data_IF_139600257276
#
_entry.id   IF_139600257276
#
_cell.length_a   1.000
_cell.length_b   1.000
_cell.length_c   1.000
_cell.angle_alpha   90.00
_cell.angle_beta   90.00
_cell.angle_gamma   90.00
#
_symmetry.space_group_name_H-M   'P 1'
#
loop_
_entity.id
_entity.type
_entity.pdbx_description
1 polymer ?
#
# COMPACT_ATOMS: atom_id res chain seq x y z
N UNK A 1 -25.02 27.18 11.52
CA UNK A 1 -23.67 28.57 11.41
C UNK A 1 -22.44 27.73 12.43
N UNK A 2 -21.70 27.51 11.93
CA UNK A 2 -20.24 26.67 12.16
C UNK A 2 -19.49 28.18 13.13
N UNK A 3 -19.04 27.88 14.38
CA UNK A 3 -18.63 29.32 14.95
C UNK A 3 -16.86 29.24 14.56
N UNK A 4 -16.27 30.94 14.22
CA UNK A 4 -15.26 30.81 14.33
C UNK A 4 -14.42 29.58 14.69
N UNK A 5 -14.71 29.31 16.24
CA UNK A 5 -13.64 28.41 16.71
C UNK A 5 -13.82 27.05 16.02
N UNK A 6 -14.43 26.51 15.85
CA UNK A 6 -15.36 25.07 14.84
C UNK A 6 -14.36 24.73 13.69
N UNK A 7 -14.81 26.24 12.76
CA UNK A 7 -13.89 26.49 11.63
C UNK A 7 -11.85 26.41 11.56
N UNK A 8 -11.69 26.83 12.43
CA UNK A 8 -10.27 27.13 13.15
C UNK A 8 -9.87 25.19 13.46
N UNK A 9 -10.28 24.84 14.18
CA UNK A 9 -10.29 23.70 14.72
C UNK A 9 -9.93 22.72 13.68
N UNK A 10 -11.05 22.22 12.49
CA UNK A 10 -11.36 21.53 11.44
C UNK A 10 -10.07 22.02 10.16
N UNK A 11 -9.75 23.43 9.95
CA UNK A 11 -8.48 23.81 9.31
C UNK A 11 -7.04 23.39 10.07
N UNK A 12 -7.30 23.24 10.83
CA UNK A 12 -5.78 22.62 11.63
C UNK A 12 -5.91 21.44 11.37
N UNK A 13 -7.06 20.42 11.99
CA UNK A 13 -7.17 19.18 11.53
C UNK A 13 -6.58 18.70 9.96
N UNK A 14 -7.25 19.25 9.07
CA UNK A 14 -6.99 18.89 8.05
C UNK A 14 -5.82 19.08 7.35
N UNK A 15 -5.16 20.19 7.76
CA UNK A 15 -3.52 21.28 7.55
C UNK A 15 -2.68 19.81 7.91
N UNK A 16 -2.41 19.45 9.42
CA UNK A 16 -1.91 18.03 10.32
C UNK A 16 -2.21 16.75 9.78
N UNK A 17 -3.38 16.49 8.49
CA UNK A 17 -3.95 15.83 7.94
C UNK A 17 -2.94 15.69 6.51
N UNK A 18 -3.08 16.59 6.15
CA UNK A 18 -1.90 17.10 4.64
C UNK A 18 -0.76 16.49 4.86
N UNK A 19 -0.22 17.29 5.69
CA UNK A 19 1.30 17.61 6.05
C UNK A 19 1.88 16.17 6.49
N UNK A 20 0.88 15.12 7.33
CA UNK A 20 0.93 13.56 7.63
C UNK A 20 1.28 12.74 6.79
N UNK A 21 0.44 12.93 5.46
CA UNK A 21 0.04 12.54 3.85
C UNK A 21 1.36 12.66 3.11
N UNK A 22 1.79 14.08 2.89
CA UNK A 22 2.78 14.41 2.43
C UNK A 22 4.42 13.85 2.96
N UNK A 23 4.72 13.98 3.90
CA UNK A 23 5.55 13.11 4.68
C UNK A 23 5.50 11.61 4.32
N UNK A 24 4.46 11.21 4.87
CA UNK A 24 4.35 9.52 4.35
C UNK A 24 4.64 9.22 2.34
N UNK A 25 3.66 10.06 1.98
CA UNK A 25 4.46 10.34 0.76
C UNK A 25 5.79 10.07 0.01
N UNK A 26 6.66 11.57 0.67
CA UNK A 26 7.93 11.67 0.28
C UNK A 26 8.97 10.11 1.04
N UNK A 27 8.29 9.74 2.18
CA UNK A 27 9.03 8.23 2.65
C UNK A 27 9.18 7.43 1.86
N UNK A 28 7.78 7.08 1.53
CA UNK A 28 7.48 6.11 0.59
C UNK A 28 8.15 6.09 -0.83
N UNK A 29 8.23 7.33 -1.91
CA UNK A 29 8.76 7.50 -2.73
C UNK A 29 9.86 6.95 -2.93
N UNK A 30 10.80 7.75 -1.88
CA UNK A 30 12.04 7.48 -2.15
C UNK A 30 12.72 6.10 -1.58
N UNK A 31 12.14 5.43 -1.09
CA UNK A 31 12.58 3.75 -0.54
C UNK A 31 12.54 2.88 -1.29
N UNK A 32 13.80 1.78 -1.65
CA UNK A 32 14.14 1.30 -2.83
C UNK A 32 13.43 0.31 -2.65
N UNK A 33 12.72 -0.19 -1.40
CA UNK A 33 12.20 -1.52 -1.63
C UNK A 33 10.62 -0.88 -2.42
N UNK A 34 9.66 -1.79 -2.77
CA UNK A 34 8.10 -1.48 -2.86
C UNK A 34 7.58 -2.04 -1.95
N UNK A 35 6.39 -1.06 -1.90
CA UNK A 35 5.51 -0.40 -0.90
C UNK A 35 3.86 -0.50 -1.38
N UNK A 36 3.53 -2.03 -1.33
CA UNK A 36 1.89 -2.11 -1.33
C UNK A 36 1.24 -2.02 -0.32
N UNK A 37 -0.21 -1.67 -0.59
CA UNK A 37 -1.18 -2.30 0.13
C UNK A 37 -2.17 -2.80 -0.74
N UNK A 38 -2.80 -3.52 -0.33
CA UNK A 38 -3.52 -4.79 -0.54
C UNK A 38 -5.37 -4.99 -0.03
N UNK A 39 -6.16 -5.44 -0.91
CA UNK A 39 -7.79 -5.31 -0.47
C UNK A 39 -7.34 -6.90 0.58
N UNK A 40 -8.56 -7.81 0.77
CA UNK A 40 -9.03 -9.10 0.81
C UNK A 40 -8.79 -10.22 -0.15
N UNK A 41 -8.76 -9.87 -1.51
CA UNK A 41 -8.77 -10.05 -2.58
C UNK A 41 -7.33 -10.26 -3.22
N UNK A 42 -6.56 -9.74 -2.36
CA UNK A 42 -5.08 -9.26 -2.89
C UNK A 42 -5.04 -8.27 -4.23
N UNK A 43 -6.08 -7.76 -4.37
CA UNK A 43 -5.66 -6.42 -5.11
C UNK A 43 -5.03 -5.87 -4.61
N UNK A 44 -3.90 -4.72 -5.61
CA UNK A 44 -3.27 -3.78 -4.94
C UNK A 44 -4.15 -2.55 -4.90
N UNK A 45 -4.31 -2.03 -3.96
CA UNK A 45 -4.71 -0.39 -3.40
C UNK A 45 -3.94 0.67 -4.06
N UNK A 46 -2.66 0.30 -3.37
CA UNK A 46 -1.08 0.90 -2.99
C UNK A 46 0.03 0.96 -3.63
N UNK A 47 0.80 1.40 -4.26
CA UNK A 47 1.98 1.04 -4.92
C UNK A 47 2.98 2.34 -4.75
N UNK A 48 4.09 2.75 -4.34
CA UNK A 48 4.73 4.01 -3.85
C UNK A 48 5.60 3.77 -5.65
N UNK A 49 5.96 2.78 -5.93
CA UNK A 49 6.13 2.97 -7.31
C UNK A 49 6.32 1.36 -8.21
N UNK A 50 6.10 1.44 -9.17
CA UNK A 50 6.51 0.13 -10.16
C UNK A 50 7.66 -0.07 -10.92
N UNK A 51 7.73 -1.33 -11.43
CA UNK A 51 8.81 -1.82 -12.06
C UNK A 51 8.80 -0.94 -13.71
N UNK A 52 10.03 -0.13 -14.03
CA UNK A 52 10.04 0.25 -15.53
C UNK A 52 9.28 0.39 -16.72
N UNK A 53 8.25 -0.91 -16.37
CA UNK A 53 7.69 -1.25 -17.82
C UNK A 53 5.98 -1.56 -17.49
N UNK A 54 5.84 -1.21 -16.12
CA UNK A 54 4.73 -0.70 -15.60
C UNK A 54 3.86 0.48 -15.12
N UNK A 55 2.71 0.97 -15.12
CA UNK A 55 2.30 2.45 -14.75
C UNK A 55 1.94 1.64 -13.23
N UNK A 56 1.46 2.87 -12.41
CA UNK A 56 0.56 2.23 -11.31
C UNK A 56 -1.03 2.11 -11.95
N UNK A 57 -1.21 3.22 -12.68
CA UNK A 57 -2.95 2.77 -13.24
C UNK A 57 -3.45 1.30 -14.04
N UNK A 58 -2.28 0.60 -14.29
CA UNK A 58 -2.08 -0.84 -14.90
C UNK A 58 -1.98 -1.89 -13.90
N UNK A 59 -1.57 -1.04 -12.71
CA UNK A 59 -1.60 -2.17 -11.48
C UNK A 59 -2.28 -1.90 -10.36
N UNK A 60 -3.11 -0.76 -10.21
CA UNK A 60 -3.96 -0.78 -8.91
C UNK A 60 -5.46 -1.47 -9.52
N UNK A 61 -5.71 -2.21 -8.55
CA UNK A 61 -7.40 -2.75 -8.82
C UNK A 61 -7.19 -4.28 -9.34
N UNK A 62 -5.73 -4.86 -9.48
CA UNK A 62 -5.34 -6.11 -10.07
C UNK A 62 -4.38 -6.94 -8.76
N UNK A 63 -4.60 -8.08 -9.22
CA UNK A 63 -4.21 -9.29 -7.60
C UNK A 63 -2.67 -9.15 -8.41
N UNK A 64 -2.17 -9.07 -7.26
CA UNK A 64 -0.84 -9.15 -7.25
C UNK A 64 -0.06 -10.54 -7.91
N UNK A 65 -0.93 -11.57 -7.50
CA UNK A 65 -0.47 -12.64 -8.36
C UNK A 65 0.30 -12.29 -9.82
N UNK A 66 -0.58 -11.56 -10.58
CA UNK A 66 -0.25 -11.32 -11.95
C UNK A 66 0.92 -10.49 -12.41
N UNK A 67 1.60 -10.26 -11.51
CA UNK A 67 2.97 -9.77 -11.03
C UNK A 67 4.05 -10.44 -10.65
N UNK A 68 3.77 -11.90 -10.11
CA UNK A 68 4.74 -12.91 -9.41
C UNK A 68 4.97 -14.08 -9.63
N UNK A 69 6.23 -14.03 -10.34
CA UNK A 69 6.28 -15.39 -10.81
C UNK A 69 5.29 -16.65 -10.25
N UNK A 70 5.01 -17.28 -10.97
CA UNK A 70 3.80 -18.76 -10.77
C UNK A 70 4.62 -19.37 -9.54
N UNK A 71 5.64 -19.83 -9.92
CA UNK A 71 6.38 -20.60 -8.65
C UNK A 71 5.84 -20.23 -6.85
N UNK A 72 5.80 -18.97 -7.16
CA UNK A 72 6.10 -17.81 -5.68
C UNK A 72 4.51 -17.55 -4.97
N UNK A 73 3.44 -18.39 -5.81
CA UNK A 73 1.98 -18.08 -5.87
C UNK A 73 1.50 -19.01 -4.82
N UNK A 74 2.03 -19.88 -4.33
CA UNK A 74 1.76 -21.12 -3.25
C UNK A 74 2.24 -20.71 -1.77
N UNK A 75 3.76 -20.50 -1.88
CA UNK A 75 4.02 -19.20 -0.80
C UNK A 75 2.95 -18.26 -0.40
N UNK A 76 2.89 -17.47 -1.25
CA UNK A 76 2.24 -16.22 -1.47
C UNK A 76 0.68 -16.55 -0.67
N UNK A 77 0.57 -17.35 -1.69
CA UNK A 77 -1.61 -17.76 -0.89
C UNK A 77 -1.21 -17.91 0.96
N UNK A 78 -0.09 -18.91 0.78
CA UNK A 78 -0.51 -19.54 2.29
C UNK A 78 0.27 -18.28 3.67
N UNK A 79 1.05 -17.74 2.82
CA UNK A 79 1.51 -16.24 3.54
C UNK A 79 0.51 -15.66 4.32
N UNK A 80 -0.15 -15.46 2.73
CA UNK A 80 -1.65 -14.28 2.84
C UNK A 80 -2.71 -14.88 3.75
N UNK A 81 -3.03 -15.82 3.59
CA UNK A 81 -3.79 -16.64 4.42
C UNK A 81 -3.55 -16.97 6.02
N UNK A 82 -2.34 -17.13 6.26
CA UNK A 82 -1.88 -17.11 7.42
C UNK A 82 -2.21 -15.79 8.57
N UNK A 83 -1.90 -14.74 7.83
CA UNK A 83 -1.92 -12.91 8.06
C UNK A 83 -3.32 -12.68 8.32
N UNK A 84 -4.32 -13.29 7.25
CA UNK A 84 -5.22 -12.66 7.27
C UNK A 84 -6.40 -13.51 8.95
N UNK A 85 -6.11 -15.15 8.54
CA UNK A 85 -6.29 -15.20 10.00
C UNK A 85 -5.98 -15.20 11.67
N UNK A 86 -4.17 -14.84 11.50
CA UNK A 86 -3.76 -14.63 12.45
C UNK A 86 -3.26 -12.80 13.02
N UNK A 87 -3.73 -12.31 11.95
CA UNK A 87 -3.27 -10.76 12.02
C UNK A 87 -1.54 -10.32 12.10
N UNK A 88 -0.84 -11.48 12.69
CA UNK A 88 1.01 -11.63 12.46
C UNK A 88 1.19 -11.43 11.33
N UNK A 89 2.02 -10.65 10.92
CA UNK A 89 2.91 -10.45 9.27
C UNK A 89 4.01 -11.60 9.88
N UNK A 90 4.32 -12.20 8.59
CA UNK A 90 5.40 -13.19 8.34
C UNK A 90 6.12 -12.35 7.31
N UNK A 91 7.02 -12.52 7.19
CA UNK A 91 8.29 -12.01 6.46
C UNK A 91 8.61 -13.23 5.72
N UNK A 92 8.92 -13.15 4.16
CA UNK A 92 9.27 -14.56 3.25
C UNK A 92 10.24 -13.54 2.60
N UNK A 93 11.20 -13.92 1.85
CA UNK A 93 12.02 -13.56 0.78
C UNK A 93 11.71 -13.92 -0.62
N UNK A 94 11.52 -12.82 -1.79
CA UNK A 94 11.20 -13.56 -3.26
C UNK A 94 12.19 -13.04 -4.11
N UNK A 95 12.50 -13.80 -5.29
CA UNK A 95 13.04 -13.04 -6.58
C UNK A 95 11.95 -12.12 -7.54
N UNK A 96 11.86 -10.77 -7.43
CA UNK A 96 11.54 -10.02 -8.31
C UNK A 96 12.47 -10.10 -9.46
N UNK A 97 11.92 -10.51 -10.49
CA UNK A 97 12.49 -10.57 -12.13
C UNK A 97 11.95 -9.13 -12.65
#
# INVERSE_FOLDING_TARGET
MKTNRQISDEKNTIQKLIESEERWRSITRYTPDHILMMDRDAKILFINYTVPDLTIDEVIGRPIFDFVPKEYHDLHRNVYAELLNNGESCRFETGYV
#
